data_IF_683600806644
#
_entry.id   IF_683600806644
#
_cell.length_a   1.000
_cell.length_b   1.000
_cell.length_c   1.000
_cell.angle_alpha   90.00
_cell.angle_beta   90.00
_cell.angle_gamma   90.00
#
_symmetry.space_group_name_H-M   'P 1'
#
loop_
_entity.id
_entity.type
_entity.pdbx_description
1 polymer ?
#
# COMPACT_ATOMS: atom_id res chain seq x y z
N UNK A 1 1.46 8.42 -22.36
CA UNK A 1 1.07 7.30 -22.54
C UNK A 1 1.64 7.17 -20.53
N UNK A 2 0.85 6.72 -19.86
CA UNK A 2 -0.23 5.20 -20.38
C UNK A 2 -1.46 5.60 -20.22
N UNK A 3 -2.60 5.89 -20.19
CA UNK A 3 -4.19 5.58 -20.37
C UNK A 3 -4.52 3.96 -19.54
N UNK A 4 -3.48 2.95 -20.64
CA UNK A 4 -3.89 1.53 -20.28
C UNK A 4 -3.52 1.22 -18.68
N UNK A 5 -2.13 2.15 -17.98
CA UNK A 5 -1.97 1.95 -16.68
C UNK A 5 -2.79 2.62 -15.50
N UNK A 6 -3.22 3.28 -16.19
CA UNK A 6 -4.31 4.20 -15.51
C UNK A 6 -5.96 3.38 -15.30
N UNK A 7 -6.27 2.61 -15.96
CA UNK A 7 -6.99 1.79 -16.15
C UNK A 7 -7.01 -0.10 -15.02
N UNK A 8 -5.66 -0.19 -15.33
CA UNK A 8 -5.28 -1.28 -14.88
C UNK A 8 -4.74 -0.85 -12.94
N UNK A 9 -4.44 0.00 -12.86
CA UNK A 9 -4.36 0.53 -11.54
C UNK A 9 -5.76 0.79 -10.42
N UNK A 10 -6.79 1.46 -11.34
CA UNK A 10 -7.63 1.31 -10.76
C UNK A 10 -8.90 0.08 -11.16
N UNK A 11 -8.74 -0.80 -11.90
CA UNK A 11 -9.37 -2.04 -11.61
C UNK A 11 -8.75 -3.14 -10.22
N UNK A 12 -7.28 -2.75 -10.47
CA UNK A 12 -6.50 -3.55 -9.07
C UNK A 12 -7.25 -2.64 -7.77
N UNK A 13 -7.87 -1.89 -7.65
CA UNK A 13 -7.60 -0.99 -6.30
C UNK A 13 -9.14 -0.76 -6.08
N UNK A 14 -10.16 -0.67 -6.34
CA UNK A 14 -11.69 -0.31 -6.35
C UNK A 14 -12.27 -1.00 -6.85
N UNK A 15 -12.54 -2.05 -8.11
CA UNK A 15 -13.68 -2.66 -8.72
C UNK A 15 -14.63 -3.51 -7.56
N UNK A 16 -15.12 -3.21 -6.49
CA UNK A 16 -15.01 -4.67 -5.69
C UNK A 16 -15.99 -3.95 -4.22
N UNK A 17 -16.63 -1.86 -4.53
CA UNK A 17 -16.72 -1.99 -2.97
C UNK A 17 -18.18 -2.03 -2.72
N UNK A 18 -19.54 -2.43 -3.63
CA UNK A 18 -20.57 -2.44 -3.30
C UNK A 18 -21.24 -4.18 -3.75
N UNK A 19 -21.26 -5.26 -2.56
CA UNK A 19 -22.54 -5.82 -2.39
C UNK A 19 -22.13 -7.11 -1.57
N UNK A 20 -22.97 -7.13 -0.06
CA UNK A 20 -22.77 -8.65 0.46
C UNK A 20 -22.59 -9.89 -0.34
N UNK A 21 -21.60 -10.82 0.31
CA UNK A 21 -21.56 -11.86 -0.05
C UNK A 21 -20.21 -12.49 -0.89
N UNK A 22 -19.13 -12.54 -0.03
CA UNK A 22 -18.19 -13.75 -1.16
C UNK A 22 -17.42 -13.35 -2.64
N UNK A 23 -17.16 -12.27 -2.25
CA UNK A 23 -15.87 -12.11 -3.34
C UNK A 23 -14.96 -11.44 -2.53
N UNK A 24 -13.48 -12.12 -2.97
CA UNK A 24 -12.39 -11.84 -2.58
C UNK A 24 -11.89 -10.76 -3.02
N UNK A 25 -11.10 -9.48 -2.40
CA UNK A 25 -10.71 -8.43 -2.77
C UNK A 25 -9.23 -8.74 -2.68
N UNK A 26 -8.92 -9.52 -3.98
CA UNK A 26 -7.72 -9.54 -4.85
C UNK A 26 -6.58 -8.68 -4.42
N UNK A 27 -5.97 -8.56 -3.34
CA UNK A 27 -4.75 -7.26 -2.73
C UNK A 27 -3.94 -7.49 -4.00
N UNK A 28 -3.40 -6.54 -4.65
CA UNK A 28 -2.48 -6.95 -5.46
C UNK A 28 -1.10 -7.56 -4.63
N UNK A 29 -0.85 -7.85 -5.55
CA UNK A 29 0.70 -8.87 -4.98
C UNK A 29 1.80 -8.02 -4.20
N UNK A 30 2.29 -8.67 -3.29
CA UNK A 30 3.84 -8.07 -3.23
C UNK A 30 4.42 -7.74 -4.53
N UNK A 31 4.70 -8.78 -5.43
CA UNK A 31 5.42 -8.66 -6.83
C UNK A 31 4.98 -7.37 -7.74
N UNK A 32 3.49 -7.16 -8.03
CA UNK A 32 2.95 -5.98 -8.54
C UNK A 32 3.49 -4.31 -7.98
N UNK A 33 3.08 -4.46 -6.59
CA UNK A 33 3.54 -3.27 -5.86
C UNK A 33 4.81 -2.78 -5.99
N UNK A 34 5.62 -4.20 -5.72
CA UNK A 34 7.16 -3.91 -5.92
C UNK A 34 7.66 -3.18 -7.06
N UNK A 35 6.93 -4.33 -8.27
CA UNK A 35 7.46 -3.48 -9.77
C UNK A 35 6.59 -1.77 -10.22
N UNK A 36 5.48 -1.27 -9.26
CA UNK A 36 5.22 -0.21 -9.44
C UNK A 36 6.25 0.99 -8.42
N UNK A 37 6.21 0.24 -7.14
CA UNK A 37 7.20 1.30 -6.35
C UNK A 37 8.35 1.60 -6.98
N UNK A 38 9.11 0.44 -7.83
CA UNK A 38 10.70 0.26 -7.57
C UNK A 38 11.41 -0.36 -8.97
N UNK A 39 10.70 -0.36 -10.27
CA UNK A 39 10.79 -0.16 -11.06
C UNK A 39 10.92 1.22 -11.97
N UNK A 40 11.77 1.72 -12.62
CA UNK A 40 11.53 3.08 -13.63
C UNK A 40 11.04 3.28 -14.34
N UNK A 41 10.41 2.40 -15.10
CA UNK A 41 9.02 2.52 -15.75
C UNK A 41 7.89 2.90 -15.36
N UNK A 42 7.61 2.46 -13.63
CA UNK A 42 6.69 3.05 -13.04
C UNK A 42 7.23 4.31 -11.93
N UNK A 43 8.48 4.96 -12.26
CA UNK A 43 8.96 6.13 -11.74
C UNK A 43 7.99 7.38 -11.29
N UNK A 44 7.34 7.79 -12.62
CA UNK A 44 6.20 8.51 -12.50
C UNK A 44 5.11 8.60 -10.90
N UNK A 45 4.41 6.92 -11.21
CA UNK A 45 3.48 6.29 -10.34
C UNK A 45 3.81 6.48 -8.63
N UNK A 46 5.21 5.98 -9.24
CA UNK A 46 5.65 5.64 -7.34
C UNK A 46 6.47 7.28 -6.91
N UNK A 47 6.78 8.00 -7.65
CA UNK A 47 6.94 9.47 -7.24
C UNK A 47 5.52 9.92 -6.43
N UNK A 48 4.20 10.09 -7.70
CA UNK A 48 2.59 10.05 -6.70
C UNK A 48 2.39 8.90 -5.34
N UNK A 49 2.80 7.85 -5.42
CA UNK A 49 2.02 7.22 -4.26
C UNK A 49 3.41 7.54 -3.53
N UNK A 50 4.63 8.04 -3.34
CA UNK A 50 5.33 8.43 -2.33
C UNK A 50 5.04 9.38 -1.48
N UNK A 51 4.44 10.69 -2.65
CA UNK A 51 4.00 11.72 -2.05
C UNK A 51 2.67 11.76 -1.39
N UNK A 52 1.94 10.58 -1.96
CA UNK A 52 0.72 10.49 -1.00
C UNK A 52 0.42 10.06 0.14
N UNK A 53 2.04 9.00 0.49
CA UNK A 53 1.93 8.35 1.88
C UNK A 53 2.70 9.06 2.80
N UNK A 54 3.50 10.51 2.30
CA UNK A 54 4.02 11.34 2.85
C UNK A 54 2.78 12.35 3.41
N UNK A 55 1.59 12.63 2.93
CA UNK A 55 0.06 13.30 3.79
C UNK A 55 -0.60 12.16 4.64
N UNK A 56 -0.03 10.80 4.63
CA UNK A 56 -0.56 9.92 5.30
C UNK A 56 -0.23 9.88 6.88
N UNK A 57 -1.01 10.08 7.93
CA UNK A 57 -0.88 10.01 9.03
C UNK A 57 -0.41 8.70 10.12
N UNK A 58 0.62 8.19 10.27
CA UNK A 58 1.33 6.90 10.46
C UNK A 58 1.62 6.92 11.86
N UNK A 59 1.52 7.50 12.65
CA UNK A 59 1.23 7.81 14.05
C UNK A 59 0.45 6.21 14.76
N UNK A 60 -0.64 6.02 14.40
CA UNK A 60 -1.63 5.43 14.45
C UNK A 60 -1.32 4.06 14.01
N UNK A 61 -0.26 3.30 13.22
CA UNK A 61 0.13 2.65 12.86
C UNK A 61 2.24 2.16 13.22
N UNK A 62 2.74 3.51 13.90
CA UNK A 62 3.63 3.32 14.04
C UNK A 62 4.06 2.08 14.68
N UNK A 63 3.43 1.27 15.75
CA UNK A 63 3.82 0.09 16.35
C UNK A 63 3.41 -0.96 16.00
N UNK A 64 2.76 -1.02 14.99
CA UNK A 64 2.27 -1.84 13.73
C UNK A 64 3.20 -1.89 13.00
N UNK A 65 4.12 -0.73 12.25
CA UNK A 65 4.79 -1.06 11.40
C UNK A 65 6.36 -1.11 11.61
N UNK A 66 6.48 -0.65 13.19
CA UNK A 66 8.15 -1.29 14.15
C UNK A 66 8.16 -2.68 14.22
N UNK A 67 6.91 -3.19 14.86
CA UNK A 67 6.56 -4.42 14.99
C UNK A 67 7.02 -5.72 13.66
N UNK A 68 5.95 -5.30 12.82
CA UNK A 68 5.98 -6.50 11.55
C UNK A 68 7.12 -6.24 10.66
N UNK A 69 7.56 -4.73 10.19
CA UNK A 69 7.82 -4.57 9.05
C UNK A 69 9.81 -4.09 9.48
N UNK A 70 10.14 -4.64 9.66
CA UNK A 70 11.96 -5.04 10.77
C UNK A 70 12.39 -3.91 9.16
N UNK A 71 13.36 -3.50 9.92
CA UNK A 71 14.30 -2.22 9.55
C UNK A 71 13.49 -1.14 9.20
N UNK A 72 12.06 -0.90 9.47
CA UNK A 72 11.66 0.14 9.19
C UNK A 72 11.53 1.16 10.96
N UNK A 73 12.39 0.81 11.74
CA UNK A 73 12.80 2.01 13.14
C UNK A 73 12.63 3.00 13.25
N UNK A 74 12.93 3.83 12.11
CA UNK A 74 12.92 4.86 12.02
C UNK A 74 11.59 6.36 12.09
N UNK A 75 11.92 7.49 11.09
CA UNK A 75 11.00 7.83 10.67
C UNK A 75 10.24 7.35 9.73
N UNK A 76 8.59 7.09 10.04
CA UNK A 76 8.04 6.40 8.59
C UNK A 76 7.78 7.32 7.41
N UNK A 77 8.14 7.58 6.21
CA UNK A 77 7.93 8.69 5.53
C UNK A 77 7.54 7.83 4.47
N UNK A 78 6.80 7.97 2.94
CA UNK A 78 6.77 7.53 1.51
C UNK A 78 8.39 7.09 0.96
N UNK A 79 9.16 7.97 1.03
CA UNK A 79 10.14 7.70 0.86
C UNK A 79 11.11 6.26 1.44
N UNK A 80 10.71 6.62 2.82
CA UNK A 80 11.58 5.41 3.45
C UNK A 80 10.68 4.09 3.72
N UNK A 81 9.31 4.35 3.14
CA UNK A 81 8.52 2.60 3.07
C UNK A 81 8.71 2.13 1.20
N UNK A 82 9.23 3.19 0.58
CA UNK A 82 9.75 2.86 -1.24
C UNK A 82 10.60 2.54 -0.68
N UNK A 83 11.57 2.90 -0.19
CA UNK A 83 12.92 2.55 0.03
C UNK A 83 12.79 0.78 0.72
N UNK A 84 12.25 0.84 1.57
CA UNK A 84 12.01 -0.61 2.21
C UNK A 84 11.80 -1.72 1.63
N UNK A 85 10.55 -1.15 0.54
CA UNK A 85 9.81 -2.24 -0.41
C UNK A 85 10.94 -2.36 -1.54
N UNK A 86 11.65 -1.93 -2.07
CA UNK A 86 12.71 -2.14 -2.80
C UNK A 86 13.75 -2.90 -3.00
N UNK A 87 14.14 -2.68 -1.11
CA UNK A 87 15.36 -3.19 -0.56
C UNK A 87 14.91 -4.74 0.29
N UNK A 88 14.07 -5.08 0.16
CA UNK A 88 13.20 -6.19 0.52
C UNK A 88 12.57 -7.30 -0.02
N UNK A 89 13.25 -8.46 0.16
CA UNK A 89 12.59 -9.44 -0.56
C UNK A 89 11.22 -9.70 -0.89
N UNK A 90 10.53 -10.43 -1.38
CA UNK A 90 9.23 -10.76 -1.56
C UNK A 90 8.55 -11.10 -0.71
N UNK A 91 9.47 -12.23 -0.32
CA UNK A 91 8.67 -13.08 0.97
C UNK A 91 8.89 -12.81 1.95
N UNK A 92 9.57 -11.79 2.68
CA UNK A 92 10.27 -10.76 3.61
C UNK A 92 8.70 -9.81 4.07
N UNK A 93 8.50 -9.35 2.47
CA UNK A 93 7.34 -8.45 2.43
C UNK A 93 5.98 -9.20 3.07
N UNK A 94 5.92 -10.51 2.08
CA UNK A 94 4.67 -11.24 2.82
C UNK A 94 4.73 -11.65 3.92
N UNK A 95 5.78 -11.81 5.04
CA UNK A 95 5.92 -12.44 6.37
C UNK A 95 5.15 -11.16 7.18
N UNK A 96 6.45 -9.57 6.63
CA UNK A 96 5.74 -8.64 7.17
C UNK A 96 4.00 -8.49 7.03
N UNK A 97 3.29 -8.40 6.30
CA UNK A 97 2.34 -8.09 5.90
C UNK A 97 1.24 -8.97 6.41
N UNK A 98 1.65 -10.58 7.13
CA UNK A 98 0.68 -11.32 8.23
C UNK A 98 0.81 -11.32 8.73
N UNK A 99 2.09 -10.89 9.61
CA UNK A 99 2.52 -10.17 11.13
C UNK A 99 1.32 -8.74 10.94
N UNK A 100 1.09 -7.76 10.63
CA UNK A 100 0.25 -7.07 10.19
C UNK A 100 -0.92 -7.14 10.16
N UNK A 101 -1.32 -8.27 9.43
CA UNK A 101 -2.91 -8.62 9.61
C UNK A 101 -3.18 -9.49 10.97
N UNK A 102 -2.41 -9.99 11.35
CA UNK A 102 -2.56 -10.62 13.31
C UNK A 102 -2.68 -9.81 13.73
N UNK A 103 -1.91 -9.04 14.08
CA UNK A 103 -1.80 -7.54 14.82
C UNK A 103 -3.18 -6.68 14.88
N UNK A 104 -3.83 -6.43 13.61
CA UNK A 104 -4.76 -5.90 13.24
C UNK A 104 -6.38 -6.73 14.09
N UNK A 105 -5.90 -7.63 13.47
CA UNK A 105 -7.46 -8.80 14.45
C UNK A 105 -7.30 -8.99 15.70
N UNK A 106 -6.07 -9.07 16.22
CA UNK A 106 -5.61 -8.87 17.93
C UNK A 106 -6.56 -7.55 18.08
N UNK A 107 -6.38 -6.95 17.60
CA UNK A 107 -6.55 -5.45 17.98
C UNK A 107 -7.75 -5.21 18.22
N UNK A 108 -9.30 -5.62 17.33
CA UNK A 108 -10.44 -5.64 17.07
C UNK A 108 -10.32 -4.51 16.11
N UNK A 109 -9.50 -3.91 15.70
CA UNK A 109 -9.13 -2.81 14.50
C UNK A 109 -9.37 -2.97 12.95
N UNK A 110 -10.09 -3.85 13.00
CA UNK A 110 -10.55 -5.07 11.63
C UNK A 110 -9.81 -4.52 10.34
N UNK A 111 -10.15 -5.35 9.55
CA UNK A 111 -9.98 -5.28 8.49
C UNK A 111 -10.04 -4.07 7.36
N UNK A 112 -11.05 -2.98 8.46
CA UNK A 112 -11.51 -1.63 7.77
C UNK A 112 -10.49 -0.72 8.08
N UNK A 113 -9.48 -0.86 9.24
CA UNK A 113 -8.57 0.33 9.18
C UNK A 113 -7.67 0.08 7.86
N UNK A 114 -7.19 -1.12 7.41
CA UNK A 114 -6.13 -1.36 6.72
C UNK A 114 -7.03 -0.55 5.07
N UNK A 115 -8.29 -1.51 5.16
CA UNK A 115 -9.31 -0.94 3.78
C UNK A 115 -9.48 0.82 3.36
N UNK A 116 -9.42 1.34 4.58
CA UNK A 116 -9.61 3.06 4.81
C UNK A 116 -8.05 3.28 4.64
N UNK A 117 -7.22 3.06 5.09
CA UNK A 117 -5.84 3.40 4.69
C UNK A 117 -5.35 3.09 3.25
N UNK A 118 -5.75 1.87 2.70
CA UNK A 118 -5.56 1.74 1.05
C UNK A 118 -6.88 3.07 -0.03
N UNK A 119 -7.69 2.85 0.64
CA UNK A 119 -8.60 3.96 -0.30
C UNK A 119 -8.29 5.22 -0.70
N UNK A 120 -7.65 5.76 0.79
CA UNK A 120 -6.91 7.06 0.72
C UNK A 120 -5.51 7.36 0.34
N UNK A 121 -5.31 6.40 0.22
CA UNK A 121 -3.82 6.03 -0.74
C UNK A 121 -3.89 6.17 -2.49
N UNK A 122 -4.73 5.13 -2.58
CA UNK A 122 -5.20 5.57 -4.07
C UNK A 122 -6.36 6.55 -4.80
N UNK A 123 -7.00 7.59 -3.85
CA UNK A 123 -7.66 8.52 -4.43
C UNK A 123 -6.67 9.63 -4.00
N UNK A 124 -5.36 9.33 -3.03
CA UNK A 124 -4.62 10.65 -3.51
C UNK A 124 -3.80 10.54 -4.21
N UNK A 125 -3.37 9.26 -5.28
CA UNK A 125 -2.96 9.18 -6.53
C UNK A 125 -3.53 9.22 -7.51
N UNK A 126 -4.91 8.91 -7.52
CA UNK A 126 -5.28 9.41 -8.17
C UNK A 126 -5.95 10.62 -8.97
N UNK A 127 -5.59 11.52 -7.60
CA UNK A 127 -6.03 13.17 -7.88
C UNK A 127 -4.55 13.66 -8.07
N UNK A 128 -3.28 13.44 -7.98
CA UNK A 128 -1.85 13.78 -7.88
C UNK A 128 -2.10 13.52 -9.82
N UNK A 129 -2.14 12.00 -10.21
CA UNK A 129 -2.30 11.85 -11.91
C UNK A 129 -3.28 12.50 -12.39
N UNK A 130 -3.91 13.30 -11.99
CA UNK A 130 -5.19 13.92 -12.71
C UNK A 130 -4.62 15.70 -12.55
N UNK A 131 -3.99 16.05 -12.29
CA UNK A 131 -3.04 17.74 -12.16
C UNK A 131 -2.06 17.31 -13.29
#
# INVERSE_FOLDING_TARGET
>A
MNFAVFVALQCLFVSGLVSAGDDELERPSNEEVKKILCEEENAETANFAVKCLNTMKFEDYDSLIKGCYKGMDGEITGESIQKWFCATPVNEIDEADECAAKELEAQDKGIEVYINFLLKLIACVEEEMSE
#
